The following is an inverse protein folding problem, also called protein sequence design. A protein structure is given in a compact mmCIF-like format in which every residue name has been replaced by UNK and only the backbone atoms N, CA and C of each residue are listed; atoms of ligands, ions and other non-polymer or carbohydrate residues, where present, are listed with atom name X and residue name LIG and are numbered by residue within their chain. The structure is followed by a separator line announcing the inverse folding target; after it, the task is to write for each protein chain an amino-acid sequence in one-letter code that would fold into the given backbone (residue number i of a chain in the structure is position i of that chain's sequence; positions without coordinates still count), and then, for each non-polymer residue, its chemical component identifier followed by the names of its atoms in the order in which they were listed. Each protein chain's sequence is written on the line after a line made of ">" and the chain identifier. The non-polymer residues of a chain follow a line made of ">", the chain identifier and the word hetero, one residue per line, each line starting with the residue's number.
data_IF_354431569768
#
_entry.id   IF_354431569768
#
_cell.length_a   1.000
_cell.length_b   1.000
_cell.length_c   1.000
_cell.angle_alpha   90.00
_cell.angle_beta   90.00
_cell.angle_gamma   90.00
#
_symmetry.space_group_name_H-M   'P 1'
#
loop_
_entity.id
_entity.type
_entity.pdbx_description
1 polymer ?
#
# COMPACT_ATOMS: atom_id res chain seq x y z
N UNK A 1 6.12 9.73 16.89
CA UNK A 1 7.77 10.36 15.94
C UNK A 1 7.45 10.00 14.58
N UNK A 2 7.70 10.99 13.77
CA UNK A 2 6.82 10.13 12.18
C UNK A 2 7.29 9.56 11.79
N UNK A 3 6.69 8.45 11.57
CA UNK A 3 7.35 7.45 10.42
C UNK A 3 7.91 8.07 9.35
N UNK A 4 9.55 7.54 9.10
CA UNK A 4 10.61 8.13 8.09
C UNK A 4 9.80 7.49 6.63
N UNK A 5 9.50 8.01 5.71
CA UNK A 5 9.31 7.19 4.63
C UNK A 5 10.21 6.93 3.93
N UNK A 6 10.59 5.54 3.32
CA UNK A 6 11.75 4.78 2.53
C UNK A 6 11.81 5.15 1.34
N UNK A 7 10.96 5.25 0.46
CA UNK A 7 10.43 5.69 -0.77
C UNK A 7 9.17 6.53 -0.69
N UNK A 8 9.26 7.61 -2.15
CA UNK A 8 8.42 8.69 -2.20
C UNK A 8 8.17 9.02 -3.47
N UNK A 9 6.95 8.23 -4.26
CA UNK A 9 6.71 8.50 -5.49
C UNK A 9 5.76 9.16 -5.64
N UNK A 10 5.80 10.51 -7.39
CA UNK A 10 4.55 10.96 -7.70
C UNK A 10 4.04 10.60 -8.90
N UNK A 11 3.01 10.75 -8.93
CA UNK A 11 2.20 10.90 -10.58
C UNK A 11 1.94 12.28 -10.91
N UNK A 12 3.18 12.77 -12.17
CA UNK A 12 2.97 13.91 -12.82
C UNK A 12 2.13 14.19 -13.97
N UNK A 13 0.84 14.89 -14.34
CA UNK A 13 0.38 14.95 -15.33
C UNK A 13 1.46 15.81 -16.63
N UNK A 14 1.54 15.73 -17.30
CA UNK A 14 2.44 16.57 -18.72
C UNK A 14 1.42 16.55 -19.85
N UNK A 15 0.16 16.78 -20.17
CA UNK A 15 -0.31 16.29 -20.94
C UNK A 15 -0.46 18.11 -21.38
N UNK A 16 -0.66 18.95 -20.42
CA UNK A 16 -0.82 20.65 -20.53
C UNK A 16 0.23 21.23 -20.26
N UNK A 17 1.23 21.21 -20.64
CA UNK A 17 2.22 22.16 -20.80
C UNK A 17 3.17 21.57 -19.32
N UNK A 18 3.17 22.20 -18.23
CA UNK A 18 4.23 22.76 -17.03
C UNK A 18 3.59 21.00 -16.58
N UNK A 19 4.69 20.22 -16.10
CA UNK A 19 4.27 19.25 -15.46
C UNK A 19 3.12 19.41 -13.80
N UNK A 20 2.16 18.75 -13.62
CA UNK A 20 1.14 19.15 -12.63
C UNK A 20 1.29 17.65 -11.67
N UNK A 21 1.12 17.78 -10.37
CA UNK A 21 1.24 16.61 -9.30
C UNK A 21 -0.31 15.90 -9.66
N UNK A 22 -0.09 14.81 -9.58
CA UNK A 22 -1.62 14.50 -9.77
C UNK A 22 -1.93 13.08 -9.04
N UNK A 23 -0.89 12.94 -7.93
CA UNK A 23 -1.28 11.29 -6.89
C UNK A 23 0.50 11.46 -6.13
N UNK A 24 0.12 11.07 -5.18
CA UNK A 24 1.36 10.31 -4.45
C UNK A 24 1.38 9.50 -3.65
N UNK A 25 2.33 8.49 -3.59
CA UNK A 25 2.54 7.25 -2.88
C UNK A 25 3.72 7.53 -1.91
N UNK A 26 3.54 6.68 -0.62
CA UNK A 26 4.93 7.19 0.39
C UNK A 26 4.52 5.38 0.91
N UNK A 27 5.57 4.67 0.56
CA UNK A 27 5.90 3.76 1.26
C UNK A 27 7.18 3.96 2.34
N UNK A 28 6.99 3.77 3.51
CA UNK A 28 7.23 3.69 4.89
C UNK A 28 7.47 2.77 5.66
N UNK A 29 8.45 3.07 7.15
CA UNK A 29 8.44 2.44 8.18
C UNK A 29 7.36 2.30 8.82
N UNK A 30 6.44 0.95 9.03
CA UNK A 30 5.49 1.05 10.52
C UNK A 30 6.20 1.09 11.45
N UNK A 31 5.32 2.06 12.20
CA UNK A 31 5.53 1.77 13.77
C UNK A 31 5.46 0.78 14.50
N UNK A 32 4.59 -0.18 14.02
CA UNK A 32 4.09 -1.37 15.15
C UNK A 32 4.64 -2.60 14.13
N UNK A 33 6.26 -3.03 13.94
CA UNK A 33 6.88 -4.38 12.81
C UNK A 33 6.08 -5.24 13.43
N UNK A 34 5.08 -5.56 14.31
CA UNK A 34 4.48 -6.53 14.18
C UNK A 34 3.14 -7.00 13.79
N UNK A 35 2.54 -5.39 12.77
CA UNK A 35 1.80 -5.26 11.93
C UNK A 35 2.48 -5.89 10.50
N UNK A 36 3.57 -5.78 10.23
CA UNK A 36 4.23 -5.83 8.95
C UNK A 36 4.92 -7.80 9.03
N UNK A 37 5.23 -7.90 10.38
CA UNK A 37 5.73 -9.11 10.47
C UNK A 37 4.12 -10.60 10.64
N UNK A 38 3.15 -9.84 10.97
CA UNK A 38 2.22 -10.58 10.79
C UNK A 38 1.56 -10.47 8.92
N UNK A 39 1.66 -9.43 8.53
CA UNK A 39 1.28 -9.30 6.91
C UNK A 39 2.74 -10.28 5.97
N UNK A 40 3.23 -10.07 6.56
CA UNK A 40 4.74 -10.92 5.85
C UNK A 40 5.55 -11.43 6.65
N UNK A 41 5.20 -12.74 7.01
CA UNK A 41 6.13 -13.51 8.19
C UNK A 41 7.25 -14.02 7.61
N UNK A 42 7.39 -14.00 6.14
CA UNK A 42 8.76 -14.35 5.83
C UNK A 42 9.53 -13.51 5.34
N UNK A 43 9.30 -12.03 5.45
CA UNK A 43 9.93 -10.88 5.24
C UNK A 43 10.51 -9.88 6.69
N UNK A 44 11.42 -9.52 6.11
CA UNK A 44 12.13 -8.96 7.20
C UNK A 44 11.23 -6.92 7.25
N UNK A 45 10.46 -6.97 8.18
CA UNK A 45 9.63 -5.82 8.47
C UNK A 45 10.54 -4.63 8.49
N UNK A 46 9.92 -3.95 7.84
CA UNK A 46 10.73 -2.19 7.30
C UNK A 46 12.09 -2.45 6.68
N UNK A 47 12.21 -3.14 5.93
CA UNK A 47 13.97 -3.59 5.00
C UNK A 47 12.73 -4.49 3.82
N UNK A 48 12.76 -5.56 3.90
CA UNK A 48 11.81 -6.32 2.98
C UNK A 48 10.17 -6.21 2.93
N UNK A 49 9.91 -6.10 3.47
CA UNK A 49 8.52 -5.30 3.42
C UNK A 49 8.21 -4.12 4.29
N UNK A 50 7.98 -3.10 3.17
CA UNK A 50 7.19 -1.92 3.96
C UNK A 50 5.67 -1.88 4.47
N UNK A 51 5.26 -0.03 4.75
CA UNK A 51 3.94 0.19 4.71
C UNK A 51 3.49 0.94 3.87
N UNK A 52 2.59 1.38 3.21
CA UNK A 52 1.68 2.13 2.51
C UNK A 52 0.85 3.01 3.23
N UNK A 53 1.32 4.12 3.80
CA UNK A 53 0.79 5.02 4.64
C UNK A 53 -0.30 5.81 4.43
N UNK A 54 0.17 6.16 2.61
CA UNK A 54 -0.51 7.61 2.16
C UNK A 54 0.04 6.67 0.36
N UNK A 55 -1.90 6.65 -0.29
CA UNK A 55 -1.70 6.54 -1.42
C UNK A 55 -2.98 7.64 -1.85
N UNK A 56 -2.47 8.59 -2.81
CA UNK A 56 -3.87 9.67 -3.06
C UNK A 56 -3.83 10.09 -4.25
N UNK A 57 -4.34 10.18 -4.76
CA UNK A 57 -4.94 10.69 -6.83
C UNK A 57 -5.83 11.25 -6.26
N UNK A 58 -5.67 13.08 -7.72
CA UNK A 58 -6.39 13.92 -7.82
C UNK A 58 -7.75 13.44 -8.63
N UNK A 59 -8.95 13.49 -8.63
CA UNK A 59 -10.19 12.90 -9.00
C UNK A 59 -10.20 13.32 -10.97
N UNK A 60 -9.37 14.16 -11.18
CA UNK A 60 -9.12 14.52 -12.37
C UNK A 60 -8.10 13.06 -13.21
N UNK A 61 -7.81 12.17 -12.63
CA UNK A 61 -7.20 11.67 -13.04
C UNK A 61 -7.71 10.65 -14.10
N UNK A 62 -6.56 9.96 -15.08
CA UNK A 62 -7.22 8.88 -16.49
C UNK A 62 -7.36 7.52 -15.54
N UNK A 63 -8.61 7.60 -16.38
CA UNK A 63 -9.23 5.98 -15.88
C UNK A 63 -8.64 4.88 -14.74
N UNK A 64 -7.67 4.69 -15.64
CA UNK A 64 -6.26 3.44 -15.61
C UNK A 64 -5.06 4.18 -14.75
N UNK A 65 -5.27 5.65 -14.00
CA UNK A 65 -3.93 5.96 -13.28
C UNK A 65 -3.64 5.39 -12.35
N UNK A 66 -3.93 4.85 -11.65
CA UNK A 66 -4.22 4.17 -10.07
C UNK A 66 -3.48 2.93 -10.47
N UNK A 67 -4.31 2.27 -11.26
CA UNK A 67 -3.38 0.73 -11.26
C UNK A 67 -2.22 1.06 -11.83
N UNK A 68 -1.87 1.76 -13.05
CA UNK A 68 -0.85 2.13 -13.83
C UNK A 68 0.85 2.64 -12.67
N UNK A 69 0.31 3.47 -12.22
CA UNK A 69 0.95 4.42 -10.69
C UNK A 69 1.46 3.25 -9.79
N UNK A 70 0.62 2.43 -9.29
CA UNK A 70 1.07 1.24 -8.06
C UNK A 70 2.01 0.44 -8.88
N UNK A 71 1.84 0.28 -10.40
CA UNK A 71 2.21 -0.73 -10.89
C UNK A 71 4.07 -0.38 -11.03
N UNK A 72 4.30 0.84 -11.45
CA UNK A 72 5.31 1.98 -11.14
C UNK A 72 6.54 1.68 -9.96
N UNK A 73 5.25 2.11 -9.18
CA UNK A 73 5.59 1.77 -7.55
C UNK A 73 6.16 0.71 -7.31
N UNK A 74 5.45 -0.55 -7.48
CA UNK A 74 6.26 -1.73 -7.41
C UNK A 74 7.23 -2.46 -8.05
N UNK A 75 7.49 -1.60 -9.20
CA UNK A 75 8.95 -2.24 -10.21
C UNK A 75 10.03 -1.44 -9.36
N UNK A 76 10.05 -0.04 -8.54
CA UNK A 76 10.83 0.88 -7.98
C UNK A 76 11.07 -0.01 -7.00
N UNK A 77 10.06 -0.77 -5.98
CA UNK A 77 10.03 -0.93 -4.78
C UNK A 77 10.97 -2.24 -4.79
N UNK A 78 10.17 -3.42 -6.21
CA UNK A 78 11.38 -4.36 -6.50
C UNK A 78 12.62 -4.24 -7.09
N UNK A 79 13.02 -3.15 -7.08
CA UNK A 79 14.23 -2.97 -7.36
C UNK A 79 15.40 -2.70 -6.11
N UNK A 80 14.33 -1.74 -5.42
CA UNK A 80 14.76 -1.55 -3.80
C UNK A 80 14.95 -2.60 -2.55
N UNK A 81 14.72 -3.91 -3.43
CA UNK A 81 14.77 -4.99 -2.69
C UNK A 81 13.61 -5.06 -1.67
N UNK A 82 12.25 -4.49 -1.67
CA UNK A 82 10.92 -4.67 -1.45
C UNK A 82 10.28 -5.99 -1.86
N UNK A 83 10.03 -6.52 -1.66
CA UNK A 83 9.26 -7.61 -1.16
C UNK A 83 7.30 -8.23 -1.02
N UNK A 84 7.35 -6.77 0.07
CA UNK A 84 6.11 -6.62 0.46
C UNK A 84 5.67 -5.47 0.94
N UNK A 85 4.29 -4.99 0.27
CA UNK A 85 3.71 -3.89 0.75
C UNK A 85 2.31 -4.63 2.04
N UNK A 86 2.28 -3.42 3.11
CA UNK A 86 0.86 -3.78 3.23
C UNK A 86 0.40 -2.33 3.32
N UNK A 87 -1.23 -2.31 3.39
CA UNK A 87 -2.13 -1.17 3.37
C UNK A 87 -2.84 -1.12 4.30
N UNK A 88 -3.20 -0.22 5.12
CA UNK A 88 -4.32 0.13 5.97
C UNK A 88 -5.25 0.68 5.71
N UNK A 89 -6.76 0.55 4.91
CA UNK A 89 -7.64 1.37 4.47
C UNK A 89 -8.43 1.06 5.78
N UNK A 90 -9.30 2.41 5.97
CA UNK A 90 -10.34 1.80 6.81
C UNK A 90 -11.46 1.27 6.27
N UNK A 91 -12.37 0.45 6.31
CA UNK A 91 -13.20 -0.40 6.11
C UNK A 91 -14.59 0.74 6.01
N UNK A 92 -14.52 1.61 4.70
CA UNK A 92 -15.72 2.41 4.65
C UNK A 92 -17.19 1.40 4.26
N UNK A 93 -17.46 1.82 5.73
CA UNK A 93 -18.95 0.88 5.63
C UNK A 93 -19.85 0.98 4.47
N UNK A 94 -19.80 -0.24 3.65
CA UNK A 94 -21.21 -0.18 2.66
C UNK A 94 -21.88 -0.75 3.24
N UNK A 95 -23.61 0.16 3.14
CA UNK A 95 -24.91 -0.84 3.40
C UNK A 95 -24.93 -2.35 3.09
N UNK A 96 -23.85 -2.58 2.44
CA UNK A 96 -24.09 -4.63 1.72
C UNK A 96 -23.09 -5.30 2.59
N UNK A 97 -22.40 -4.76 3.48
CA UNK A 97 -21.63 -5.68 4.43
C UNK A 97 -22.31 -5.46 5.57
N UNK A 98 -23.50 -6.83 5.62
CA UNK A 98 -23.87 -7.23 6.67
C UNK A 98 -22.73 -7.91 7.78
N UNK A 99 -22.67 -7.77 9.32
CA UNK A 99 -22.00 -8.38 9.97
C UNK A 99 -22.31 -10.27 9.75
N UNK A 100 -21.20 -10.57 9.10
CA UNK A 100 -21.11 -12.12 9.00
C UNK A 100 -20.67 -12.71 7.46
N UNK A 101 -20.82 -11.71 6.55
CA UNK A 101 -19.98 -11.91 5.09
C UNK A 101 -18.42 -11.83 5.55
N UNK A 102 -17.91 -13.02 5.69
CA UNK A 102 -16.39 -12.88 5.87
C UNK A 102 -15.99 -12.53 4.43
N UNK A 103 -15.13 -11.48 4.24
CA UNK A 103 -14.65 -10.88 3.09
C UNK A 103 -13.25 -12.19 2.50
N UNK A 104 -13.83 -12.86 1.48
CA UNK A 104 -12.81 -13.91 1.18
C UNK A 104 -11.26 -13.16 0.92
N UNK A 105 -10.76 -13.72 1.72
CA UNK A 105 -9.06 -12.95 1.95
C UNK A 105 -9.09 -13.92 0.61
N UNK A 106 -8.85 -12.89 -0.90
CA UNK A 106 -7.96 -13.52 -1.55
C UNK A 106 -6.36 -13.71 -1.37
N UNK A 107 -6.45 -15.57 -1.23
CA UNK A 107 -4.60 -15.54 -1.59
C UNK A 107 -4.80 -15.53 -3.11
N UNK A 108 -4.21 -14.29 -3.09
CA UNK A 108 -3.21 -14.25 -4.22
C UNK A 108 -2.09 -15.04 -4.25
N UNK A 109 -2.17 -15.69 -5.27
CA UNK A 109 -0.65 -16.55 -6.01
C UNK A 109 0.03 -15.59 -6.54
N UNK A 110 1.70 -15.70 -6.04
CA UNK A 110 2.72 -14.94 -6.26
C UNK A 110 3.48 -15.21 -7.97
N UNK A 111 3.58 -14.54 -8.39
CA UNK A 111 4.91 -14.39 -9.43
C UNK A 111 6.02 -14.54 -8.58
N UNK A 112 6.72 -15.40 -8.75
CA UNK A 112 8.21 -15.49 -8.30
C UNK A 112 8.97 -14.53 -7.73
N UNK A 113 8.58 -13.58 -8.75
CA UNK A 113 9.23 -12.09 -8.97
C UNK A 113 8.49 -10.97 -8.48
N UNK A 114 7.20 -11.21 -8.34
CA UNK A 114 6.09 -10.01 -7.58
C UNK A 114 6.15 -9.59 -6.35
N UNK A 115 5.60 -8.55 -5.86
CA UNK A 115 5.34 -7.91 -4.93
C UNK A 115 4.27 -8.13 -4.09
N UNK A 116 4.28 -8.99 -2.96
CA UNK A 116 3.10 -9.23 -2.46
C UNK A 116 2.20 -8.18 -1.79
N UNK A 117 1.30 -7.53 -1.73
CA UNK A 117 0.53 -6.80 -1.12
C UNK A 117 -0.48 -7.24 -0.19
N UNK A 118 -0.93 -7.21 1.12
CA UNK A 118 -1.72 -7.28 1.95
C UNK A 118 -2.54 -5.81 2.39
N UNK A 119 -4.09 -6.00 1.89
CA UNK A 119 -4.85 -4.93 3.10
C UNK A 119 -4.85 -5.56 4.39
N UNK A 120 -4.39 -4.90 5.42
CA UNK A 120 -5.03 -5.36 6.55
C UNK A 120 -6.40 -5.16 7.38
N UNK A 121 -7.15 -5.75 7.52
CA UNK A 121 -7.86 -5.37 8.66
C UNK A 121 -7.22 -4.82 10.19
N UNK A 122 -7.54 -3.93 10.95
CA UNK A 122 -6.93 -3.64 12.31
C UNK A 122 -7.79 -4.52 13.98
N UNK A 123 -8.94 -5.37 13.26
CA UNK A 123 -9.58 -5.87 14.12
C UNK A 123 -8.99 -7.25 14.83
N UNK A 124 -8.09 -6.64 15.36
CA UNK A 124 -6.93 -7.36 16.47
C UNK A 124 -5.79 -6.35 17.64
N UNK A 125 -6.87 -5.75 17.98
CA UNK A 125 -6.31 -5.55 19.94
C UNK A 125 -4.72 -4.46 19.80
N UNK A 126 -5.01 -3.83 18.42
CA UNK A 126 -3.32 -2.93 18.95
C UNK A 126 -4.51 -1.73 20.08
N UNK A 127 -3.92 -1.75 21.56
CA UNK A 127 -4.08 -0.64 21.90
C UNK A 127 -2.69 0.39 22.06
N UNK A 128 -2.68 1.45 20.81
CA UNK A 128 -1.71 2.45 21.25
C UNK A 128 -1.97 2.60 22.48
N UNK A 129 -0.46 3.26 23.20
CA UNK A 129 -0.36 3.57 24.57
C UNK A 129 0.16 5.13 24.41
#
# INVERSE_FOLDING_TARGET
>A
MNAAAKETSGLFNVAQGEPRLSGVALFGLSVGRAVLERASPDLEANVAALECSCFVLLEECPGNAESWFLARCFDELLASGVRGVASFVDETLNESCRPGAALPTSGGATPADGIHVRCGDVRGDVRCR
#
